data_IF_942321780232
#
_entry.id   IF_942321780232
#
_cell.length_a   1.000
_cell.length_b   1.000
_cell.length_c   1.000
_cell.angle_alpha   90.00
_cell.angle_beta   90.00
_cell.angle_gamma   90.00
#
_symmetry.space_group_name_H-M   'P 1'
#
loop_
_entity.id
_entity.type
_entity.pdbx_description
1 polymer ?
#
# COMPACT_ATOMS: atom_id res chain seq x y z
N UNK A 1 11.29 -19.96 8.06
CA UNK A 1 10.76 -19.82 6.97
C UNK A 1 11.56 -18.98 6.23
N UNK A 2 12.37 -18.20 5.56
CA UNK A 2 12.51 -17.84 4.97
C UNK A 2 11.17 -16.52 4.05
N UNK A 3 10.57 -15.55 5.10
CA UNK A 3 10.19 -14.80 3.86
C UNK A 3 10.43 -13.39 3.37
N UNK A 4 11.01 -13.46 2.57
CA UNK A 4 10.99 -12.41 1.52
C UNK A 4 10.63 -11.27 1.61
N UNK A 5 10.21 -10.60 2.42
CA UNK A 5 9.53 -9.37 2.98
C UNK A 5 9.78 -8.33 1.70
N UNK A 6 9.94 -8.58 0.65
CA UNK A 6 9.70 -7.25 0.23
C UNK A 6 8.52 -6.52 0.64
N UNK A 7 8.69 -4.72 0.68
CA UNK A 7 7.64 -3.66 0.98
C UNK A 7 6.39 -4.08 -0.14
N UNK A 8 5.22 -5.00 -0.20
CA UNK A 8 4.40 -5.47 -0.63
C UNK A 8 2.92 -3.78 -0.71
N UNK A 9 2.46 -3.80 -1.67
CA UNK A 9 1.18 -3.10 -1.56
C UNK A 9 0.32 -3.50 -2.85
N UNK A 10 -1.15 -3.34 -2.69
CA UNK A 10 -1.83 -3.32 -3.51
C UNK A 10 -2.11 -1.76 -4.13
N UNK A 11 -2.42 -1.87 -5.64
CA UNK A 11 -2.62 -0.81 -6.70
C UNK A 11 -4.11 -1.38 -7.08
N UNK A 12 -5.39 -0.56 -7.00
CA UNK A 12 -6.48 -1.10 -8.06
C UNK A 12 -7.70 -0.16 -7.69
N UNK A 13 -8.82 -0.54 -7.87
CA UNK A 13 -10.18 0.25 -6.94
C UNK A 13 -10.94 -0.25 -6.17
N UNK A 14 -11.37 0.95 -5.40
CA UNK A 14 -11.96 0.95 -4.66
C UNK A 14 -13.52 1.26 -4.57
N UNK A 15 -14.89 0.34 -4.65
CA UNK A 15 -16.31 0.33 -4.66
C UNK A 15 -16.85 1.08 -3.65
N UNK A 16 -17.96 1.80 -3.81
CA UNK A 16 -18.28 2.61 -2.80
C UNK A 16 -19.02 1.89 -1.87
N UNK A 17 -18.93 0.65 -1.70
CA UNK A 17 -19.42 -0.50 -1.00
C UNK A 17 -17.94 -0.94 -0.37
N UNK A 18 -16.88 -0.54 -0.40
CA UNK A 18 -15.56 -0.95 0.29
C UNK A 18 -14.92 -2.19 -0.07
N UNK A 19 -15.81 -3.06 -1.10
CA UNK A 19 -14.99 -3.82 -2.24
C UNK A 19 -14.12 -3.04 -3.23
N UNK A 20 -12.99 -3.75 -3.42
CA UNK A 20 -11.80 -3.41 -3.80
C UNK A 20 -11.04 -4.67 -4.78
N UNK A 21 -11.07 -4.09 -6.50
CA UNK A 21 -9.82 -4.91 -6.78
C UNK A 21 -8.47 -4.20 -7.31
N UNK A 22 -7.33 -5.30 -7.10
CA UNK A 22 -5.93 -4.56 -7.26
C UNK A 22 -5.28 -5.76 -7.60
N UNK A 23 -3.98 -5.26 -7.98
CA UNK A 23 -2.34 -6.01 -8.22
C UNK A 23 -1.56 -5.37 -7.51
N UNK A 24 -0.95 -6.35 -7.27
CA UNK A 24 0.48 -6.70 -6.61
C UNK A 24 1.64 -5.56 -6.94
N UNK A 25 2.31 -5.09 -5.96
CA UNK A 25 3.62 -4.09 -6.12
C UNK A 25 4.34 -4.29 -5.38
N UNK A 26 5.58 -5.20 -5.48
CA UNK A 26 6.28 -5.70 -4.51
C UNK A 26 7.55 -5.02 -4.01
N UNK A 27 8.14 -4.24 -4.74
CA UNK A 27 9.47 -3.22 -4.51
C UNK A 27 9.00 -1.72 -4.26
N UNK A 28 9.62 -1.09 -3.32
CA UNK A 28 9.17 0.12 -3.63
C UNK A 28 7.70 0.72 -3.02
N UNK A 29 6.63 0.25 -2.54
CA UNK A 29 5.47 -0.18 -2.63
C UNK A 29 5.16 0.69 -1.22
N UNK A 30 5.75 1.68 -0.83
CA UNK A 30 5.80 2.64 -0.02
C UNK A 30 5.37 4.17 -0.40
N UNK A 31 4.61 5.00 0.63
CA UNK A 31 4.04 6.18 -0.29
C UNK A 31 4.50 7.03 -0.93
N UNK A 32 6.22 7.27 -0.12
CA UNK A 32 6.99 8.32 -0.92
C UNK A 32 7.19 7.91 -2.75
N UNK A 33 7.15 6.92 -2.61
CA UNK A 33 7.78 6.37 -4.39
C UNK A 33 5.99 5.67 -5.16
N UNK A 34 5.10 5.40 -4.77
CA UNK A 34 3.51 5.12 -5.20
C UNK A 34 3.48 6.00 -5.28
N UNK A 35 3.03 7.58 -4.58
CA UNK A 35 1.99 8.52 -5.13
C UNK A 35 2.85 9.31 -5.87
N UNK A 36 4.27 9.61 -6.27
CA UNK A 36 4.90 10.18 -7.24
C UNK A 36 4.50 9.59 -8.39
N UNK A 37 4.50 7.89 -8.61
CA UNK A 37 4.11 7.41 -9.81
C UNK A 37 3.11 6.95 -10.40
N UNK A 38 1.72 7.37 -9.19
CA UNK A 38 0.78 7.15 -9.70
C UNK A 38 0.11 8.45 -10.20
N UNK A 39 0.94 9.42 -9.45
CA UNK A 39 0.74 10.97 -10.38
C UNK A 39 1.33 11.19 -11.88
N UNK A 40 2.51 10.83 -12.03
CA UNK A 40 2.92 10.52 -13.47
C UNK A 40 2.14 9.51 -14.47
N UNK A 41 1.77 8.78 -14.10
CA UNK A 41 0.68 8.04 -14.42
C UNK A 41 -0.63 8.58 -15.01
N UNK A 42 -0.84 9.54 -14.47
CA UNK A 42 -2.52 9.50 -14.28
C UNK A 42 -2.14 10.89 -15.47
N UNK A 43 -1.53 11.96 -15.14
CA UNK A 43 -1.77 13.22 -15.42
C UNK A 43 -0.86 12.98 -16.56
N UNK A 44 0.98 12.48 -16.64
CA UNK A 44 1.74 13.28 -18.02
C UNK A 44 1.31 11.93 -18.80
N UNK A 45 1.27 10.53 -18.63
CA UNK A 45 0.83 9.33 -19.40
C UNK A 45 -0.57 9.42 -20.23
N UNK A 46 -1.46 9.68 -19.03
CA UNK A 46 -2.96 9.06 -19.19
C UNK A 46 -3.88 10.52 -19.63
N UNK A 47 -3.01 11.59 -19.53
CA UNK A 47 -3.75 12.54 -19.33
C UNK A 47 -4.99 13.35 -19.03
N UNK A 48 -4.84 12.99 -17.65
CA UNK A 48 -5.80 12.76 -16.51
C UNK A 48 -6.69 11.68 -16.45
N UNK A 49 -6.64 10.48 -17.43
CA UNK A 49 -7.55 9.67 -17.84
C UNK A 49 -7.54 8.26 -16.72
N UNK A 50 -8.33 8.59 -15.48
CA UNK A 50 -8.02 7.67 -14.31
C UNK A 50 -8.06 6.10 -14.42
N UNK A 51 -9.35 6.28 -15.67
CA UNK A 51 -9.61 4.93 -15.77
C UNK A 51 -8.71 4.36 -17.11
N UNK A 52 -7.88 4.55 -17.71
CA UNK A 52 -6.51 4.41 -18.47
C UNK A 52 -5.44 4.21 -18.00
N UNK A 53 -5.64 5.05 -16.73
CA UNK A 53 -4.79 4.32 -15.41
C UNK A 53 -4.72 3.29 -14.69
N UNK A 54 -5.90 3.33 -14.36
CA UNK A 54 -6.34 2.11 -13.75
C UNK A 54 -5.93 0.43 -14.55
N UNK A 55 -7.02 0.95 -16.21
CA UNK A 55 -6.83 -0.10 -16.93
C UNK A 55 -5.32 -0.31 -17.29
N UNK A 56 -4.43 0.39 -17.08
CA UNK A 56 -2.67 0.05 -17.03
C UNK A 56 -2.44 -0.67 -16.49
N UNK A 57 -2.96 -0.22 -14.69
CA UNK A 57 -2.20 -0.75 -13.63
C UNK A 57 -2.92 -2.06 -13.67
N UNK A 58 -3.61 -2.54 -13.71
CA UNK A 58 -4.65 -3.61 -13.57
C UNK A 58 -3.86 -4.65 -14.27
N UNK A 59 -3.68 -4.69 -15.33
CA UNK A 59 -2.58 -5.33 -17.25
C UNK A 59 -2.06 -6.58 -16.11
N UNK A 60 -0.99 -6.34 -15.45
CA UNK A 60 -0.68 -7.04 -14.80
C UNK A 60 0.06 -6.75 -13.11
N UNK A 61 0.59 -7.55 -12.52
CA UNK A 61 1.12 -7.40 -11.49
C UNK A 61 2.83 -6.87 -11.94
N UNK A 62 3.63 -6.21 -10.33
CA UNK A 62 4.58 -5.21 -11.12
C UNK A 62 5.45 -5.84 -9.54
N UNK A 63 6.69 -5.92 -10.39
CA UNK A 63 7.46 -5.89 -9.04
C UNK A 63 8.19 -4.86 -8.21
N UNK A 64 7.95 -3.77 -9.51
CA UNK A 64 8.75 -2.30 -9.06
C UNK A 64 7.57 -1.36 -9.78
N UNK A 65 7.30 -0.04 -9.03
CA UNK A 65 6.98 0.95 -9.67
C UNK A 65 7.48 2.37 -9.15
N UNK A 66 8.27 2.94 -10.05
CA UNK A 66 8.61 4.39 -9.92
C UNK A 66 8.95 5.42 -10.99
N UNK A 67 8.74 6.44 -10.70
CA UNK A 67 9.24 7.55 -11.73
C UNK A 67 10.90 7.87 -11.37
N UNK A 68 11.22 7.67 -12.95
CA UNK A 68 12.45 7.96 -13.47
C UNK A 68 12.68 9.51 -13.34
N UNK A 69 14.05 10.24 -12.55
CA UNK A 69 13.98 11.79 -12.21
C UNK A 69 14.85 11.94 -14.01
N UNK A 70 14.83 13.20 -13.87
CA UNK A 70 15.18 13.86 -15.22
C UNK A 70 14.96 14.01 -16.19
N UNK A 71 13.62 13.20 -16.70
CA UNK A 71 13.57 12.76 -18.34
C UNK A 71 12.18 14.10 -18.63
N UNK A 72 12.41 15.42 -17.96
CA UNK A 72 11.53 16.63 -18.23
C UNK A 72 9.93 15.97 -18.25
N UNK A 73 8.91 16.64 -19.28
CA UNK A 73 7.88 16.64 -19.13
C UNK A 73 6.99 15.31 -19.47
N UNK A 74 7.77 14.17 -20.23
CA UNK A 74 7.49 12.83 -20.37
C UNK A 74 8.01 11.83 -19.50
N UNK A 75 8.52 11.93 -18.65
CA UNK A 75 8.83 11.06 -17.45
C UNK A 75 8.34 9.41 -17.47
N UNK A 76 8.81 8.59 -18.37
CA UNK A 76 7.77 7.13 -18.32
C UNK A 76 7.63 6.90 -17.02
N UNK A 77 6.44 6.12 -16.65
CA UNK A 77 6.47 5.11 -15.79
C UNK A 77 7.59 4.21 -15.91
N UNK A 78 8.20 3.75 -15.08
CA UNK A 78 8.82 2.73 -15.52
C UNK A 78 8.64 1.73 -13.67
N UNK A 79 7.67 0.74 -14.88
CA UNK A 79 7.12 -0.67 -13.83
C UNK A 79 7.75 -1.44 -14.30
N UNK A 80 8.71 -2.20 -13.79
CA UNK A 80 8.78 -3.27 -13.53
C UNK A 80 7.42 -4.77 -13.77
N UNK A 81 7.22 -5.20 -14.78
CA UNK A 81 6.13 -6.39 -15.09
C UNK A 81 6.41 -7.48 -14.14
N UNK A 82 6.20 -7.60 -13.21
CA UNK A 82 6.10 -9.19 -12.75
C UNK A 82 5.85 -10.43 -13.75
N UNK A 83 6.46 -11.28 -14.04
CA UNK A 83 5.97 -12.35 -14.84
C UNK A 83 4.09 -13.41 -14.40
N UNK A 84 3.72 -12.77 -13.33
CA UNK A 84 2.90 -13.68 -12.64
C UNK A 84 1.36 -13.39 -13.26
N UNK A 85 1.21 -14.42 -13.71
CA UNK A 85 -0.09 -13.73 -14.89
C UNK A 85 -1.39 -14.54 -13.76
N UNK A 86 -1.35 -14.06 -12.41
CA UNK A 86 -2.40 -14.60 -11.34
C UNK A 86 -3.55 -13.20 -11.85
N UNK A 87 -5.02 -13.49 -11.62
CA UNK A 87 -6.09 -13.04 -11.42
C UNK A 87 -5.82 -11.66 -10.17
N UNK A 88 -6.27 -10.12 -10.81
CA UNK A 88 -6.68 -9.04 -9.91
C UNK A 88 -7.41 -10.17 -8.84
N UNK A 89 -6.79 -9.28 -7.58
CA UNK A 89 -7.20 -9.85 -6.29
C UNK A 89 -8.17 -8.77 -5.94
N UNK A 90 -9.36 -9.53 -5.49
CA UNK A 90 -10.50 -9.17 -4.63
C UNK A 90 -10.67 -9.20 -3.40
N UNK A 91 -11.34 -7.92 -2.44
CA UNK A 91 -11.31 -8.30 -1.19
C UNK A 91 -12.02 -6.95 -1.08
N UNK A 92 -12.33 -6.87 0.59
CA UNK A 92 -13.03 -5.87 1.22
C UNK A 92 -12.30 -4.91 2.21
N UNK A 93 -12.08 -3.78 2.46
CA UNK A 93 -11.22 -2.96 2.77
C UNK A 93 -11.59 -3.17 4.40
N UNK A 94 -12.93 -3.85 5.07
CA UNK A 94 -13.59 -3.66 6.71
C UNK A 94 -13.35 -4.94 6.93
N UNK A 95 -12.38 -6.34 5.78
CA UNK A 95 -12.09 -7.20 6.18
C UNK A 95 -10.83 -7.68 7.06
N UNK A 96 -11.10 -8.17 8.00
CA UNK A 96 -10.45 -8.69 9.50
C UNK A 96 -9.20 -9.70 8.85
N UNK A 97 -8.61 -9.43 8.02
CA UNK A 97 -7.56 -10.33 7.70
C UNK A 97 -6.07 -9.56 6.19
N UNK A 98 -5.89 -8.59 6.36
CA UNK A 98 -4.87 -7.87 5.49
C UNK A 98 -3.47 -8.72 5.63
N UNK A 99 -3.92 -9.42 4.67
CA UNK A 99 -2.66 -10.94 4.92
C UNK A 99 -1.60 -9.82 3.86
N UNK A 100 -0.11 -10.35 4.20
CA UNK A 100 0.72 -9.71 3.64
C UNK A 100 1.33 -8.21 3.19
N UNK A 101 0.24 -7.44 3.44
CA UNK A 101 0.42 -6.34 2.91
C UNK A 101 0.49 -5.28 3.24
N UNK A 102 1.82 -4.13 3.49
CA UNK A 102 1.67 -3.38 4.05
C UNK A 102 0.76 -2.01 3.97
N UNK A 103 0.58 -1.62 2.10
CA UNK A 103 -0.11 -0.15 1.86
C UNK A 103 -0.87 -0.65 0.74
N UNK A 104 -2.33 -0.17 0.73
CA UNK A 104 -2.66 -0.18 -0.50
C UNK A 104 -3.05 0.77 -1.11
N UNK A 105 -3.33 1.15 -2.25
CA UNK A 105 -3.51 2.29 -3.18
C UNK A 105 -4.55 2.49 -4.06
N UNK A 106 -5.87 2.71 -3.68
CA UNK A 106 -7.13 2.14 -3.97
C UNK A 106 -7.57 3.58 -4.98
N UNK A 107 -8.00 3.45 -6.04
CA UNK A 107 -8.88 4.38 -6.83
C UNK A 107 -10.39 4.31 -6.74
N UNK A 108 -10.70 5.44 -5.75
CA UNK A 108 -12.14 5.29 -5.41
C UNK A 108 -13.07 6.67 -6.54
N UNK A 109 -13.12 6.56 -7.96
CA UNK A 109 -13.53 7.44 -8.67
C UNK A 109 -12.32 8.54 -8.83
N UNK A 110 -12.63 9.91 -8.59
CA UNK A 110 -11.67 10.86 -8.44
C UNK A 110 -10.90 11.09 -7.05
N UNK A 111 -10.79 9.99 -6.77
CA UNK A 111 -9.80 9.94 -5.14
C UNK A 111 -8.80 8.79 -5.06
N UNK A 112 -7.71 9.24 -4.28
CA UNK A 112 -6.89 7.98 -4.24
C UNK A 112 -7.23 7.89 -2.66
N UNK A 113 -7.20 6.63 -2.68
CA UNK A 113 -7.25 5.84 -0.91
C UNK A 113 -6.21 5.30 -0.70
N UNK A 114 -5.18 5.82 0.46
CA UNK A 114 -4.17 4.93 0.90
C UNK A 114 -4.36 4.52 2.20
N UNK A 115 -4.42 3.35 2.05
CA UNK A 115 -4.37 2.22 3.71
C UNK A 115 -3.41 1.27 3.73
N UNK A 116 -2.93 1.45 5.24
CA UNK A 116 -2.04 0.20 5.72
C UNK A 116 -2.81 -1.46 6.31
N UNK A 117 -2.08 -1.78 6.18
CA UNK A 117 -2.27 -3.09 6.91
C UNK A 117 -1.97 -3.28 8.29
N UNK A 118 -3.02 -2.48 9.42
CA UNK A 118 -2.31 -2.29 10.68
C UNK A 118 -2.38 -3.70 11.49
N UNK A 119 -1.50 -4.44 11.96
CA UNK A 119 -1.77 -5.37 12.84
C UNK A 119 -1.69 -4.65 14.35
N UNK A 120 -3.10 -4.70 15.03
CA UNK A 120 -3.11 -4.06 16.11
C UNK A 120 -2.44 -4.92 17.59
N UNK A 121 -2.82 -4.05 18.79
CA UNK A 121 -1.82 -4.65 19.88
C UNK A 121 -3.15 -6.12 20.18
N UNK A 122 -3.84 -6.09 19.64
CA UNK A 122 -4.70 -6.97 20.12
C UNK A 122 -5.71 -7.65 18.68
N UNK A 123 -5.72 -8.70 18.55
CA UNK A 123 -6.92 -8.95 17.03
C UNK A 123 -5.87 -8.94 16.19
N UNK A 124 -7.07 -9.37 14.64
CA UNK A 124 -6.51 -9.49 13.37
C UNK A 124 -6.04 -8.52 13.20
N UNK A 125 -4.60 -8.25 11.72
CA UNK A 125 -4.68 -7.71 10.65
C UNK A 125 -5.56 -6.85 9.98
N UNK A 126 -6.21 -5.64 10.35
CA UNK A 126 -6.93 -4.71 9.64
C UNK A 126 -6.38 -3.72 8.75
N UNK A 127 -7.43 -2.96 7.62
CA UNK A 127 -6.63 -2.01 6.58
C UNK A 127 -7.07 -1.00 7.59
N UNK A 128 -6.33 0.53 7.77
CA UNK A 128 -6.64 1.19 8.06
C UNK A 128 -6.57 2.62 7.24
N UNK A 129 -7.16 3.34 7.17
CA UNK A 129 -7.57 4.36 6.42
C UNK A 129 -6.30 5.37 7.12
N UNK A 130 -4.87 6.05 6.34
CA UNK A 130 -4.04 7.07 6.19
C UNK A 130 -4.07 8.12 5.54
N UNK A 131 -4.45 8.30 4.29
CA UNK A 131 -4.72 9.13 3.71
C UNK A 131 -5.54 8.99 2.57
N UNK A 132 -6.15 10.21 2.19
CA UNK A 132 -7.38 10.31 1.20
C UNK A 132 -6.93 11.31 -0.12
N UNK A 133 -6.58 11.54 -0.92
CA UNK A 133 -6.05 12.94 -1.80
C UNK A 133 -7.00 12.63 -3.00
N UNK A 134 -7.40 13.85 -3.47
CA UNK A 134 -8.63 14.14 -4.35
C UNK A 134 -6.84 13.68 -5.96
N UNK A 135 -7.73 13.09 -6.84
CA UNK A 135 -6.51 12.69 -7.86
C UNK A 135 -6.00 14.14 -8.29
N UNK A 136 -6.55 14.68 -8.76
CA UNK A 136 -6.23 16.43 -9.35
C UNK A 136 -5.52 16.98 -8.73
N UNK A 137 -5.10 16.71 -7.35
CA UNK A 137 -3.91 17.27 -6.57
C UNK A 137 -2.69 16.83 -6.42
N UNK A 138 -2.53 15.30 -6.95
CA UNK A 138 -1.73 14.51 -6.70
C UNK A 138 -0.29 15.12 -7.32
N UNK A 139 -0.16 15.84 -8.40
CA UNK A 139 1.14 16.35 -8.69
C UNK A 139 1.40 17.58 -7.72
N UNK A 140 0.39 17.82 -7.25
CA UNK A 140 0.96 19.29 -6.39
C UNK A 140 1.34 18.83 -4.66
N UNK A 141 0.84 17.70 -4.17
CA UNK A 141 1.38 17.37 -3.11
C UNK A 141 2.81 17.62 -2.70
N UNK A 142 2.83 18.16 -1.44
CA UNK A 142 4.51 18.68 -1.10
C UNK A 142 4.72 16.67 -0.50
N UNK A 143 5.83 16.88 -0.68
CA UNK A 143 7.07 15.80 -0.36
C UNK A 143 6.81 15.53 1.30
N UNK A 144 6.66 16.31 2.10
CA UNK A 144 6.94 16.27 3.41
C UNK A 144 5.55 15.38 4.19
N UNK A 145 4.13 16.30 3.29
CA UNK A 145 3.03 15.67 3.40
C UNK A 145 3.00 13.73 3.12
N UNK A 146 3.53 13.65 2.07
CA UNK A 146 3.69 12.20 1.63
C UNK A 146 4.67 11.71 2.89
N UNK A 147 6.20 12.21 3.02
CA UNK A 147 6.65 11.86 4.22
C UNK A 147 5.93 11.20 5.35
N UNK A 148 5.04 12.24 5.60
CA UNK A 148 4.61 12.09 7.18
C UNK A 148 3.28 10.92 7.54
N UNK A 149 3.07 10.79 5.81
CA UNK A 149 1.73 9.32 5.95
C UNK A 149 2.59 8.24 5.93
N UNK A 150 3.68 8.11 5.40
CA UNK A 150 4.34 7.05 5.77
C UNK A 150 4.95 6.73 6.96
N UNK A 151 5.84 7.96 7.67
CA UNK A 151 6.26 7.72 8.74
C UNK A 151 5.56 7.49 9.89
N UNK A 152 4.29 7.77 10.04
CA UNK A 152 3.28 7.81 10.90
C UNK A 152 2.57 6.37 10.81
N UNK A 153 2.40 5.71 9.22
CA UNK A 153 2.26 4.43 9.40
C UNK A 153 3.36 3.11 10.03
N UNK A 154 4.70 3.84 9.35
CA UNK A 154 5.27 2.89 10.10
C UNK A 154 5.32 2.71 11.65
N UNK A 155 5.45 4.15 11.78
CA UNK A 155 5.69 4.24 13.56
C UNK A 155 4.36 3.50 14.26
N UNK A 156 3.41 2.96 13.46
CA UNK A 156 2.01 2.69 14.12
C UNK A 156 2.61 0.68 13.92
N UNK A 157 3.36 0.56 12.67
CA UNK A 157 3.44 -0.52 12.89
C UNK A 157 4.34 -1.38 13.58
N UNK A 158 5.56 -0.21 14.32
CA UNK A 158 6.29 -0.79 14.66
C UNK A 158 6.30 -0.35 16.65
N UNK A 159 5.34 0.28 17.18
CA UNK A 159 4.62 0.18 17.98
C UNK A 159 3.75 -0.69 18.60
N UNK A 160 3.13 -1.52 17.46
CA UNK A 160 2.28 -2.69 17.71
C UNK A 160 2.93 -3.60 17.47
N UNK A 161 4.34 -3.90 16.70
CA UNK A 161 4.88 -5.27 16.99
C UNK A 161 5.88 -5.43 18.12
N UNK A 162 6.20 -4.46 18.89
CA UNK A 162 6.89 -3.75 19.87
C UNK A 162 6.01 -4.43 21.22
N UNK A 163 4.85 -4.31 21.61
CA UNK A 163 3.60 -4.26 22.29
C UNK A 163 3.57 -5.97 22.11
N UNK A 164 3.87 -6.22 20.76
CA UNK A 164 2.94 -7.63 21.32
C UNK A 164 4.63 -8.44 21.64
N UNK A 165 5.67 -8.16 21.02
CA UNK A 165 6.99 -8.78 21.62
C UNK A 165 6.93 -9.12 22.81
N UNK A 166 6.60 -7.61 24.14
CA UNK A 166 6.60 -7.31 24.90
C UNK A 166 5.47 -8.45 25.44
N UNK A 167 3.97 -8.67 25.14
CA UNK A 167 3.26 -9.58 25.63
C UNK A 167 3.32 -11.11 25.48
N UNK A 168 4.11 -11.27 24.20
CA UNK A 168 4.62 -12.39 24.13
C UNK A 168 5.83 -13.16 25.54
N UNK A 169 6.58 -12.10 25.80
CA UNK A 169 7.71 -12.42 26.93
C UNK A 169 6.89 -12.19 28.32
N UNK A 170 5.83 -11.80 28.37
CA UNK A 170 5.17 -11.85 29.64
C UNK A 170 4.22 -13.21 29.62
N UNK A 171 3.61 -13.28 28.54
CA UNK A 171 2.82 -15.07 28.66
C UNK A 171 4.31 -16.26 29.24
N UNK A 172 5.25 -16.13 28.11
CA UNK A 172 6.53 -17.12 28.55
C UNK A 172 6.64 -17.19 30.19
N UNK A 173 6.60 -15.96 31.15
CA UNK A 173 7.37 -15.64 32.09
C UNK A 173 6.10 -16.16 33.00
N UNK A 174 5.06 -15.71 32.26
CA UNK A 174 3.77 -16.73 33.82
C UNK A 174 3.67 -18.08 33.51
N UNK A 175 3.89 -18.55 32.30
CA UNK A 175 3.75 -20.19 32.15
C UNK A 175 4.88 -20.84 32.44
N UNK A 176 5.74 -20.27 32.97
CA UNK A 176 7.07 -20.38 33.46
C UNK A 176 6.86 -20.32 35.09
N UNK A 177 6.25 -19.94 35.86
CA UNK A 177 5.89 -19.48 36.94
C UNK A 177 4.59 -20.41 37.72
N UNK A 178 3.63 -20.67 36.83
CA UNK A 178 2.63 -21.74 36.54
C UNK A 178 2.95 -23.48 36.81
N UNK A 179 4.48 -23.37 35.97
CA UNK A 179 4.34 -24.51 36.33
C UNK A 179 5.50 -25.23 37.38
N UNK A 180 6.14 -24.74 38.08
CA UNK A 180 6.89 -24.58 39.46
C UNK A 180 5.84 -24.49 40.69
#
# INVERSE_FOLDING_TARGET
MEVDVGLRALVGTEGADGFYQARHVQHDACPTMIVPALSVLVHDLMAHDVQAAVDELMRTDWSRLYTLPGTGDAGPLVGVPSPNDEEPLRGHIATENAYDREWAYLFGGHRLHVYLGVLPERGPKRWRSWACWSVHELPTLPLDEVLSVQKAGYSAQWRAADFRMYMDAVRERMKEVTAQ
#
